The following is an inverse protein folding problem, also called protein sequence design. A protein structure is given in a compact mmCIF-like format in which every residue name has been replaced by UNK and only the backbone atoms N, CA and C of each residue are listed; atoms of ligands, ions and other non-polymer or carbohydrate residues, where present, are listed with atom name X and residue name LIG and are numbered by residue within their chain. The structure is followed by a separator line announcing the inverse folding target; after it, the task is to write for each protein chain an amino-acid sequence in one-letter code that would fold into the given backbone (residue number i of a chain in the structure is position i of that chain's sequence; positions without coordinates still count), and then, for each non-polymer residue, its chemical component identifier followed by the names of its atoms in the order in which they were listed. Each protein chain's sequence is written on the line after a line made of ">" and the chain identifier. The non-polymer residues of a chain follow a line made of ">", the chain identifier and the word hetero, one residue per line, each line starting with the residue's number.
data_IF_400004264759
#
_entry.id   IF_400004264759
#
_cell.length_a   1.000
_cell.length_b   1.000
_cell.length_c   1.000
_cell.angle_alpha   90.00
_cell.angle_beta   90.00
_cell.angle_gamma   90.00
#
_symmetry.space_group_name_H-M   'P 1'
#
loop_
_entity.id
_entity.type
_entity.pdbx_description
1 polymer ?
#
# COMPACT_ATOMS: atom_id res chain seq x y z
N UNK A 1 -13.61 79.08 44.21
CA UNK A 1 -14.41 79.29 43.39
C UNK A 1 -13.88 79.00 41.95
N UNK A 2 -15.32 78.73 40.81
CA UNK A 2 -15.11 78.27 39.90
C UNK A 2 -15.00 76.31 40.33
N UNK A 3 -16.17 75.40 40.08
CA UNK A 3 -17.24 75.22 39.84
C UNK A 3 -17.24 75.15 37.62
N UNK A 4 -17.09 74.22 37.36
CA UNK A 4 -18.79 73.36 36.70
C UNK A 4 -18.27 72.07 36.39
N UNK A 5 -18.65 70.76 36.80
CA UNK A 5 -19.88 69.77 36.20
C UNK A 5 -19.38 69.12 35.07
N UNK A 6 -18.85 67.50 35.39
CA UNK A 6 -19.96 66.72 34.74
C UNK A 6 -19.78 66.05 33.19
N UNK A 7 -18.80 65.10 33.31
CA UNK A 7 -19.28 63.92 32.57
C UNK A 7 -18.72 62.39 33.01
N UNK A 8 -20.19 62.04 33.73
CA UNK A 8 -20.02 60.73 34.23
C UNK A 8 -21.42 60.08 33.39
N UNK A 9 -20.54 58.74 32.51
CA UNK A 9 -21.37 57.77 32.21
C UNK A 9 -20.15 56.67 31.89
N UNK A 10 -19.67 55.89 32.86
CA UNK A 10 -20.65 54.88 33.30
C UNK A 10 -20.53 53.61 32.22
N UNK A 11 -19.13 53.31 31.85
CA UNK A 11 -19.06 51.83 31.79
C UNK A 11 -18.24 50.67 32.46
N UNK A 12 -18.92 50.24 33.61
CA UNK A 12 -17.56 49.43 34.70
C UNK A 12 -17.46 48.11 33.50
N UNK A 13 -16.34 47.45 33.86
CA UNK A 13 -16.39 46.22 34.45
C UNK A 13 -15.78 45.47 33.14
N UNK A 14 -14.71 45.47 32.95
CA UNK A 14 -14.48 43.58 32.78
C UNK A 14 -12.77 43.27 33.08
N UNK A 15 -12.08 43.10 34.32
CA UNK A 15 -11.89 42.25 34.18
C UNK A 15 -10.77 41.22 33.46
N UNK A 16 -9.82 41.36 34.11
CA UNK A 16 -8.56 40.34 34.31
C UNK A 16 -8.36 39.04 33.56
N UNK A 17 -7.57 38.65 33.59
CA UNK A 17 -6.87 37.30 32.43
C UNK A 17 -6.23 37.46 31.35
N UNK A 18 -5.00 38.05 31.50
CA UNK A 18 -4.28 38.02 29.64
C UNK A 18 -2.51 37.11 30.41
N UNK A 19 -3.04 36.71 31.31
CA UNK A 19 -1.56 35.42 31.57
C UNK A 19 -2.21 34.47 31.75
N UNK A 20 -2.79 33.36 30.39
CA UNK A 20 -2.65 31.83 30.14
C UNK A 20 -2.52 31.70 29.01
N UNK A 21 -2.28 31.77 27.82
CA UNK A 21 -2.25 31.32 26.83
C UNK A 21 -0.74 31.14 25.86
N UNK A 22 0.03 30.28 26.68
CA UNK A 22 1.17 29.81 25.54
C UNK A 22 1.64 28.42 25.91
N UNK A 23 0.61 27.77 25.94
CA UNK A 23 1.02 26.06 26.94
C UNK A 23 -0.22 25.38 26.21
N UNK A 24 -0.27 25.62 25.25
CA UNK A 24 -1.12 24.21 24.35
C UNK A 24 -0.70 24.10 23.17
N UNK A 25 0.52 23.48 22.94
CA UNK A 25 1.24 23.19 21.71
C UNK A 25 2.11 21.94 21.70
N UNK A 26 1.08 21.02 22.57
CA UNK A 26 2.16 19.69 23.45
C UNK A 26 1.29 18.12 23.21
N UNK A 27 -0.41 18.27 22.92
CA UNK A 27 -0.78 17.04 22.95
C UNK A 27 -1.15 15.86 21.70
N UNK A 28 -1.09 17.07 20.54
CA UNK A 28 -1.28 16.23 19.13
C UNK A 28 -0.27 15.42 18.16
N UNK A 29 0.39 15.78 19.07
CA UNK A 29 2.04 15.29 18.06
C UNK A 29 2.80 13.64 18.32
N UNK A 30 2.03 13.15 19.25
CA UNK A 30 2.39 11.51 19.24
C UNK A 30 1.81 10.75 18.84
N UNK A 31 0.13 10.73 18.39
CA UNK A 31 -0.83 10.18 17.96
C UNK A 31 -0.49 9.99 15.93
N UNK A 32 0.09 11.27 15.71
CA UNK A 32 0.71 11.43 14.34
C UNK A 32 1.83 11.19 14.11
N UNK A 33 2.94 11.50 14.55
CA UNK A 33 4.40 10.11 14.65
C UNK A 33 4.18 8.86 14.89
N UNK A 34 3.59 8.17 15.39
CA UNK A 34 3.39 7.05 15.45
C UNK A 34 2.55 6.61 13.99
N UNK A 35 1.40 7.07 13.13
CA UNK A 35 0.73 6.90 12.29
C UNK A 35 2.51 7.07 11.21
N UNK A 36 2.82 8.01 10.92
CA UNK A 36 3.52 8.48 9.92
C UNK A 36 4.58 7.12 9.92
N UNK A 37 5.17 6.80 11.09
CA UNK A 37 6.37 5.69 11.68
C UNK A 37 5.73 4.67 10.56
N UNK A 38 4.47 4.09 11.03
CA UNK A 38 4.37 3.11 10.55
C UNK A 38 3.31 2.99 9.21
N UNK A 39 3.18 3.65 9.12
CA UNK A 39 3.03 4.21 7.28
C UNK A 39 4.35 3.80 6.61
N UNK A 40 5.45 4.62 6.52
CA UNK A 40 7.09 4.01 6.49
C UNK A 40 6.86 3.25 6.52
N UNK A 41 7.02 2.48 7.48
CA UNK A 41 7.62 0.93 7.85
C UNK A 41 6.69 0.52 6.58
N UNK A 42 5.19 0.53 6.44
CA UNK A 42 4.56 -0.08 5.25
C UNK A 42 5.30 0.12 4.06
N UNK A 43 5.08 1.34 3.66
CA UNK A 43 5.76 1.99 2.25
C UNK A 43 7.31 1.08 2.21
N UNK A 44 7.61 0.74 3.05
CA UNK A 44 9.72 -0.03 3.29
C UNK A 44 9.13 -1.49 2.56
N UNK A 45 8.65 -2.40 3.84
CA UNK A 45 7.91 -3.49 3.52
C UNK A 45 7.21 -3.92 1.98
N UNK A 46 6.52 -3.49 1.28
CA UNK A 46 5.78 -3.41 -0.06
C UNK A 46 7.01 -2.82 -0.86
N UNK A 47 7.76 -2.02 -0.31
CA UNK A 47 8.88 -1.69 -2.27
C UNK A 47 10.21 -2.57 -1.72
N UNK A 48 10.15 -3.58 -0.64
CA UNK A 48 10.81 -4.70 -1.01
C UNK A 48 10.76 -6.30 -0.61
N UNK A 49 8.90 -5.85 -1.43
CA UNK A 49 8.27 -7.06 -1.88
C UNK A 49 8.56 -8.30 -0.69
N UNK A 50 8.38 -7.74 0.50
CA UNK A 50 8.64 -8.69 2.09
C UNK A 50 6.88 -9.54 1.61
N UNK A 51 5.84 -8.54 1.82
CA UNK A 51 4.48 -8.82 1.70
C UNK A 51 3.84 -9.14 0.55
N UNK A 52 4.13 -8.15 -0.28
CA UNK A 52 3.78 -8.18 -1.85
C UNK A 52 4.55 -8.12 -2.55
N UNK A 53 4.57 -8.98 -4.04
CA UNK A 53 5.60 -8.84 -4.54
C UNK A 53 4.84 -7.79 -5.34
N UNK A 54 6.25 -7.42 -6.89
CA UNK A 54 5.80 -6.07 -7.59
C UNK A 54 4.76 -5.86 -8.23
N UNK A 55 3.74 -7.01 -8.49
CA UNK A 55 2.48 -7.07 -8.75
C UNK A 55 1.48 -5.57 -8.04
N UNK A 56 1.35 -5.46 -7.44
CA UNK A 56 1.05 -4.21 -6.63
C UNK A 56 1.86 -3.27 -6.58
N UNK A 57 0.38 -2.12 -6.50
CA UNK A 57 1.26 -0.32 -6.69
C UNK A 57 1.54 0.37 -5.09
N UNK A 58 3.01 -0.05 -4.43
CA UNK A 58 3.07 0.26 -3.75
C UNK A 58 2.76 1.24 -2.92
N UNK A 59 2.71 2.56 -3.85
CA UNK A 59 2.20 4.10 -3.54
C UNK A 59 0.97 4.24 -3.22
N UNK A 60 0.03 3.41 -3.80
CA UNK A 60 -1.82 2.87 -3.78
C UNK A 60 -1.92 2.32 -2.82
N UNK A 61 -1.04 1.18 -2.29
CA UNK A 61 -1.25 0.24 -1.43
C UNK A 61 -0.76 1.06 -0.28
N UNK A 62 0.33 1.95 0.06
CA UNK A 62 0.52 2.60 1.38
C UNK A 62 -0.10 4.17 1.70
N UNK A 63 -0.62 5.08 0.27
CA UNK A 63 -1.76 5.39 0.76
C UNK A 63 -3.28 4.92 0.85
N UNK A 64 -3.66 3.77 0.59
CA UNK A 64 -4.76 3.35 1.10
C UNK A 64 -4.71 2.51 2.49
N UNK A 65 -3.57 2.04 2.98
CA UNK A 65 -3.04 1.71 4.28
C UNK A 65 -3.24 3.05 5.08
N UNK A 66 -2.40 4.50 4.64
CA UNK A 66 -2.48 5.39 5.94
C UNK A 66 -4.09 5.72 6.12
N UNK A 67 -4.72 6.13 5.21
CA UNK A 67 -6.51 6.39 4.93
C UNK A 67 -7.08 5.22 6.45
N UNK A 68 -7.54 3.75 5.88
CA UNK A 68 -7.50 2.98 6.60
C UNK A 68 -7.19 2.11 7.93
N UNK A 69 -5.91 3.33 8.80
CA UNK A 69 -5.41 3.37 9.74
C UNK A 69 -6.11 5.02 10.20
N UNK A 70 -5.76 5.89 9.72
CA UNK A 70 -7.21 7.04 9.82
C UNK A 70 -8.12 7.10 10.39
N UNK A 71 -8.64 6.25 9.68
CA UNK A 71 -10.77 5.73 9.86
C UNK A 71 -10.58 4.85 10.91
N UNK A 72 -9.75 3.85 11.21
CA UNK A 72 -9.81 2.88 12.17
C UNK A 72 -9.03 3.49 13.90
N UNK A 73 -7.82 4.30 13.92
CA UNK A 73 -7.06 4.64 14.67
C UNK A 73 -6.44 3.98 15.38
N UNK A 74 -5.97 2.53 14.16
CA UNK A 74 -5.33 1.12 14.72
C UNK A 74 -4.34 1.31 13.56
N UNK A 75 -3.11 1.23 14.45
CA UNK A 75 -2.05 0.57 13.61
C UNK A 75 -1.43 -0.99 13.38
N UNK A 76 -2.30 -1.73 14.36
CA UNK A 76 -1.94 -3.37 14.82
C UNK A 76 -2.88 -4.30 13.70
N UNK A 77 -3.46 -3.83 13.20
CA UNK A 77 -3.37 -4.73 11.73
C UNK A 77 -3.50 -4.65 11.04
N UNK A 78 -2.34 -4.55 10.28
CA UNK A 78 -1.87 -4.02 8.97
C UNK A 78 -2.36 -5.21 7.91
N UNK A 79 -2.19 -6.66 8.30
CA UNK A 79 -3.05 -7.57 7.06
C UNK A 79 -4.47 -7.15 7.06
N UNK A 80 -4.96 -7.07 8.32
CA UNK A 80 -6.54 -6.88 8.35
C UNK A 80 -6.99 -5.55 7.74
N UNK A 81 -6.41 -4.59 7.54
CA UNK A 81 -6.83 -3.45 6.76
C UNK A 81 -6.63 -3.61 5.19
N UNK A 82 -5.32 -4.32 5.41
CA UNK A 82 -5.28 -4.90 3.62
C UNK A 82 -6.39 -5.10 2.85
N UNK A 83 -6.55 -6.06 3.93
CA UNK A 83 -7.93 -7.41 3.30
C UNK A 83 -9.21 -6.96 3.83
N UNK A 84 -9.44 -5.94 4.51
CA UNK A 84 -10.91 -5.66 5.10
C UNK A 84 -10.69 -4.06 3.65
N UNK A 85 -10.12 -3.62 3.60
CA UNK A 85 -10.28 -2.22 2.78
C UNK A 85 -9.95 -2.49 1.33
N UNK A 86 -9.78 -3.81 1.10
CA UNK A 86 -9.29 -4.36 -0.39
C UNK A 86 -8.55 -3.86 -1.09
N UNK A 87 -7.30 -3.54 -0.25
CA UNK A 87 -6.02 -2.58 -0.63
C UNK A 87 -5.52 -3.19 -2.06
N UNK A 88 -5.31 -4.86 -2.47
CA UNK A 88 -4.86 -5.66 -3.65
C UNK A 88 -5.53 -5.28 -4.75
N UNK A 89 -7.40 -5.27 -4.40
CA UNK A 89 -7.86 -5.12 -5.78
C UNK A 89 -8.10 -3.84 -6.16
N UNK A 90 -7.97 -2.89 -5.07
CA UNK A 90 -7.75 -1.66 -6.07
C UNK A 90 -6.39 -0.86 -6.35
N UNK A 91 -5.49 -1.34 -5.97
CA UNK A 91 -4.07 -1.62 -6.37
C UNK A 91 -3.07 -2.63 -6.57
N UNK A 92 -3.46 -3.02 -7.81
CA UNK A 92 -2.65 -3.38 -8.69
C UNK A 92 -1.81 -2.67 -9.62
N UNK A 93 -0.36 -3.61 -9.95
CA UNK A 93 0.59 -2.54 -10.75
C UNK A 93 0.23 -2.47 -12.15
N UNK A 94 0.79 -1.87 -12.83
CA UNK A 94 0.39 -1.85 -14.23
C UNK A 94 0.72 -2.53 -15.15
N UNK A 95 -0.32 -3.24 -16.38
CA UNK A 95 -0.52 -4.32 -16.65
C UNK A 95 0.85 -4.59 -17.47
N UNK A 96 2.27 -3.42 -17.63
CA UNK A 96 3.26 -3.53 -18.51
C UNK A 96 3.89 -4.07 -17.07
N UNK A 97 3.60 -3.91 -15.60
CA UNK A 97 5.19 -4.12 -14.98
C UNK A 97 4.33 -5.88 -14.76
N UNK A 98 3.78 -5.99 -14.41
CA UNK A 98 3.07 -7.44 -14.02
C UNK A 98 3.52 -8.30 -15.13
N UNK A 99 3.17 -7.76 -16.41
CA UNK A 99 3.73 -8.88 -17.50
C UNK A 99 5.34 -8.91 -17.47
N UNK A 100 5.91 -7.81 -17.76
CA UNK A 100 7.58 -7.86 -17.77
C UNK A 100 7.39 -8.86 -16.22
N UNK A 101 7.23 -8.64 -14.73
CA UNK A 101 7.70 -9.95 -13.78
C UNK A 101 7.26 -11.15 -14.22
N UNK A 102 6.33 -11.47 -14.92
CA UNK A 102 5.84 -12.75 -15.37
C UNK A 102 6.85 -13.45 -16.21
N UNK A 103 7.02 -12.55 -17.09
CA UNK A 103 7.76 -12.79 -18.70
C UNK A 103 9.33 -13.14 -18.06
N UNK A 104 9.75 -12.45 -17.24
CA UNK A 104 11.24 -12.55 -16.23
C UNK A 104 11.18 -13.78 -15.89
N UNK A 105 10.16 -14.16 -15.14
CA UNK A 105 10.04 -15.68 -14.14
C UNK A 105 9.70 -16.44 -15.24
N UNK A 106 8.83 -16.76 -16.37
CA UNK A 106 9.21 -17.26 -17.20
C UNK A 106 10.21 -17.69 -18.11
N UNK A 107 10.81 -17.01 -18.54
CA UNK A 107 12.30 -17.08 -19.37
C UNK A 107 13.10 -17.76 -18.45
N UNK A 108 13.12 -17.48 -17.01
CA UNK A 108 14.27 -17.89 -16.18
C UNK A 108 13.90 -19.45 -15.82
N UNK A 109 12.84 -20.09 -15.88
CA UNK A 109 12.45 -21.27 -15.67
C UNK A 109 12.30 -21.69 -17.09
N UNK A 110 11.56 -21.63 -18.07
CA UNK A 110 11.42 -22.40 -19.50
C UNK A 110 12.63 -22.63 -20.21
N UNK A 111 13.59 -21.61 -19.85
CA UNK A 111 14.94 -21.29 -21.44
C UNK A 111 15.38 -23.02 -21.74
N UNK A 112 15.09 -24.18 -21.58
CA UNK A 112 14.95 -25.24 -22.22
C UNK A 112 14.25 -25.72 -23.42
N UNK A 113 12.69 -24.66 -23.41
CA UNK A 113 12.01 -25.07 -24.47
C UNK A 113 12.23 -24.36 -25.81
N UNK A 114 11.74 -25.19 -26.94
CA UNK A 114 11.91 -24.58 -28.23
C UNK A 114 10.55 -23.36 -28.35
N UNK A 115 11.03 -22.28 -29.05
CA UNK A 115 10.09 -21.22 -28.94
C UNK A 115 9.71 -20.54 -27.05
N UNK A 116 10.38 -20.99 -26.06
CA UNK A 116 10.41 -19.90 -24.96
C UNK A 116 9.98 -18.86 -24.77
N UNK A 117 10.40 -17.57 -25.70
CA UNK A 117 10.41 -16.59 -25.90
C UNK A 117 8.65 -16.24 -26.13
N UNK A 118 8.23 -16.80 -27.17
CA UNK A 118 6.80 -16.70 -27.50
C UNK A 118 6.28 -17.64 -26.57
N UNK A 119 6.39 -18.31 -25.91
CA UNK A 119 5.04 -19.18 -24.46
C UNK A 119 5.35 -18.02 -23.72
N UNK A 120 6.38 -17.62 -23.12
CA UNK A 120 6.29 -16.50 -22.19
C UNK A 120 6.21 -15.05 -22.37
N UNK A 121 6.19 -15.16 -23.54
CA UNK A 121 5.31 -13.79 -24.02
C UNK A 121 3.61 -13.86 -24.11
N UNK A 122 3.21 -14.38 -24.63
CA UNK A 122 1.72 -15.30 -24.46
C UNK A 122 1.65 -16.05 -23.21
N UNK A 123 2.37 -16.52 -22.06
CA UNK A 123 1.51 -16.86 -20.93
C UNK A 123 1.55 -15.44 -19.80
N UNK A 124 2.96 -14.34 -20.20
CA UNK A 124 2.81 -13.19 -19.29
C UNK A 124 1.65 -12.38 -19.53
N UNK A 125 0.99 -11.85 -21.00
CA UNK A 125 -0.20 -11.54 -21.82
C UNK A 125 -1.16 -11.92 -20.87
N UNK A 126 -1.56 -13.43 -20.66
CA UNK A 126 -2.41 -14.46 -20.00
C UNK A 126 -2.59 -13.96 -18.99
N UNK A 127 -1.41 -13.74 -17.91
CA UNK A 127 -1.38 -13.65 -16.54
C UNK A 127 -1.77 -12.48 -16.19
N UNK A 128 -0.79 -11.32 -17.00
CA UNK A 128 -1.51 -9.58 -16.46
C UNK A 128 -2.72 -9.44 -16.98
N UNK A 129 -3.51 -9.89 -18.08
CA UNK A 129 -4.87 -9.39 -17.87
C UNK A 129 -5.67 -10.63 -16.96
N UNK A 130 -5.47 -11.54 -16.81
CA UNK A 130 -6.32 -12.02 -15.50
C UNK A 130 -6.23 -11.85 -14.17
N UNK A 131 -4.57 -10.97 -14.05
CA UNK A 131 -4.21 -10.64 -12.62
C UNK A 131 -5.45 -9.44 -12.80
N UNK A 132 -5.39 -8.59 -13.50
CA UNK A 132 -5.69 -7.31 -13.38
C UNK A 132 -7.58 -7.28 -13.43
N UNK A 133 -7.81 -8.66 -13.60
CA UNK A 133 -9.37 -8.53 -13.76
C UNK A 133 -9.89 -8.83 -12.92
N UNK A 134 -9.03 -9.83 -11.91
CA UNK A 134 -9.36 -10.50 -10.41
C UNK A 134 -7.51 -10.24 -9.76
N UNK A 135 -7.30 -9.57 -9.16
CA UNK A 135 -6.02 -9.72 -8.11
C UNK A 135 -6.50 -10.43 -7.47
N UNK A 136 -5.11 -11.39 -7.09
CA UNK A 136 -5.06 -12.14 -6.16
C UNK A 136 -4.85 -12.09 -4.49
N UNK A 137 -5.33 -12.24 -3.76
CA UNK A 137 -5.25 -11.94 -2.18
C UNK A 137 -3.84 -12.85 -1.63
N UNK A 138 -3.54 -13.65 -1.94
CA UNK A 138 -2.45 -14.93 -1.93
C UNK A 138 -1.57 -15.42 -2.48
N UNK A 139 -0.31 -15.64 -2.17
CA UNK A 139 0.69 -16.38 -3.00
C UNK A 139 -0.10 -17.40 -3.69
N UNK A 140 -0.73 -18.13 -2.82
CA UNK A 140 -1.38 -19.74 -3.46
C UNK A 140 -2.27 -19.40 -4.73
N UNK A 141 -3.16 -18.33 -4.76
CA UNK A 141 -3.91 -17.80 -6.03
C UNK A 141 -2.82 -17.36 -6.88
N UNK A 142 -1.90 -16.54 -6.74
CA UNK A 142 -0.83 -16.18 -7.97
C UNK A 142 -0.28 -17.36 -8.70
N UNK A 143 -0.25 -18.47 -7.73
CA UNK A 143 0.75 -19.21 -8.21
C UNK A 143 -0.49 -20.28 -9.31
N UNK A 144 -1.22 -20.11 -8.78
CA UNK A 144 -2.64 -20.96 -9.67
C UNK A 144 -2.88 -20.54 -11.01
N UNK A 145 -2.72 -19.05 -10.77
CA UNK A 145 -2.65 -17.65 -12.08
C UNK A 145 -1.84 -18.10 -12.97
N UNK A 146 -0.75 -18.36 -12.62
CA UNK A 146 0.41 -18.46 -13.42
C UNK A 146 0.36 -19.65 -13.98
N UNK A 147 0.00 -21.09 -13.22
CA UNK A 147 0.15 -21.74 -13.90
C UNK A 147 -1.02 -22.03 -14.72
N UNK A 148 -2.44 -21.37 -14.90
CA UNK A 148 -3.72 -21.13 -15.50
C UNK A 148 -2.89 -20.42 -16.88
N UNK A 149 -2.30 -19.64 -16.76
CA UNK A 149 -1.65 -18.93 -17.67
C UNK A 149 -1.03 -19.80 -18.71
N UNK A 150 0.38 -20.60 -18.07
CA UNK A 150 0.98 -21.34 -18.76
C UNK A 150 0.37 -21.99 -19.40
N UNK A 151 -0.42 -23.14 -19.14
CA UNK A 151 -1.54 -23.66 -19.64
C UNK A 151 -2.27 -23.58 -20.79
N UNK A 152 -3.23 -22.09 -20.56
CA UNK A 152 -3.39 -21.42 -21.91
C UNK A 152 -2.89 -21.20 -23.23
N UNK A 153 -1.48 -21.07 -22.83
CA UNK A 153 -0.10 -20.72 -23.75
C UNK A 153 0.33 -21.91 -24.23
N UNK A 154 0.04 -23.54 -23.69
CA UNK A 154 0.12 -24.64 -24.39
C UNK A 154 1.24 -25.41 -23.11
N UNK A 155 1.36 -24.91 -22.09
CA UNK A 155 2.12 -26.00 -21.22
C UNK A 155 1.71 -26.70 -20.94
N UNK A 156 2.76 -28.39 -21.40
CA UNK A 156 2.27 -29.64 -20.79
C UNK A 156 2.29 -29.84 -19.15
N UNK A 157 1.41 -30.23 -18.29
CA UNK A 157 1.10 -30.21 -17.11
C UNK A 157 2.61 -30.43 -16.37
N UNK A 158 3.90 -30.36 -16.79
CA UNK A 158 5.12 -31.13 -16.00
C UNK A 158 6.03 -29.54 -16.47
N UNK A 159 5.35 -28.41 -16.04
CA UNK A 159 6.61 -27.29 -16.34
C UNK A 159 7.11 -27.28 -14.32
N UNK A 160 7.91 -27.06 -14.29
CA UNK A 160 8.54 -27.30 -12.81
C UNK A 160 8.44 -25.85 -12.88
N UNK A 161 7.38 -25.37 -11.75
CA UNK A 161 7.65 -24.02 -11.16
C UNK A 161 8.81 -24.27 -9.86
N UNK A 162 10.11 -24.23 -10.18
CA UNK A 162 10.69 -24.06 -9.24
C UNK A 162 10.79 -22.65 -8.97
N UNK A 163 10.48 -22.29 -7.92
CA UNK A 163 10.95 -21.05 -7.04
C UNK A 163 12.21 -21.07 -6.80
N UNK A 164 13.06 -20.16 -7.60
CA UNK A 164 14.53 -20.05 -6.57
C UNK A 164 14.58 -19.91 -5.16
N UNK A 165 14.15 -21.20 -3.90
CA UNK A 165 14.84 -20.71 -3.30
C UNK A 165 16.10 -20.36 -3.12
N UNK A 166 16.43 -18.93 -2.52
CA UNK A 166 17.40 -18.19 -2.51
C UNK A 166 17.74 -19.07 -0.73
N UNK A 167 18.68 -20.46 -1.61
CA UNK A 167 19.17 -20.18 0.56
C UNK A 167 20.39 -19.41 0.61
N UNK A 168 19.46 -18.38 1.37
CA UNK A 168 21.05 -17.39 1.87
C UNK A 168 21.80 -18.36 2.74
N UNK A 169 23.12 -18.64 2.65
CA UNK A 169 24.11 -19.18 3.19
C UNK A 169 24.68 -18.09 4.12
#
# INVERSE_FOLDING_TARGET
>A
MNGAWRAICAIRALLVVAAALACAHGAGAAPAAKLEREVQRFAVACAKNEDYPELYDCRCLTEGYREAVKETGSTFRRRALVRDYKLLQQCPAAKSSIYAWFRQDCISNASRQPSHGDFCSCSAEAFATAFRASPPASKGEIDNLKKASMRSCGAKEQLPVRHPQIELK
#
